data_IF_273878344324
#
_entry.id   IF_273878344324
#
_cell.length_a   1.000
_cell.length_b   1.000
_cell.length_c   1.000
_cell.angle_alpha   90.00
_cell.angle_beta   90.00
_cell.angle_gamma   90.00
#
_symmetry.space_group_name_H-M   'P 1'
#
loop_
_entity.id
_entity.type
_entity.pdbx_description
1 polymer ?
#
# COMPACT_ATOMS: atom_id res chain seq x y z
N UNK A 1 -1.82 -39.98 36.98
CA UNK A 1 -1.87 -39.47 35.81
C UNK A 1 -3.43 -38.92 34.99
N UNK A 2 -4.59 -39.08 35.72
CA UNK A 2 -5.84 -39.62 35.02
C UNK A 2 -6.21 -37.69 34.51
N UNK A 3 -5.75 -36.56 35.08
CA UNK A 3 -6.36 -35.21 35.37
C UNK A 3 -6.34 -34.64 34.08
N UNK A 4 -4.64 -34.75 33.94
CA UNK A 4 -4.54 -33.61 33.11
C UNK A 4 -4.89 -33.59 31.57
N UNK A 5 -5.00 -35.20 31.29
CA UNK A 5 -5.80 -35.53 30.14
C UNK A 5 -7.15 -35.39 29.63
N UNK A 6 -7.89 -35.51 30.73
CA UNK A 6 -9.22 -34.99 30.79
C UNK A 6 -9.27 -33.34 30.70
N UNK A 7 -8.45 -32.62 31.43
CA UNK A 7 -8.28 -31.12 30.97
C UNK A 7 -8.18 -31.13 29.51
N UNK A 8 -7.25 -31.26 29.22
CA UNK A 8 -6.64 -31.05 27.69
C UNK A 8 -7.51 -31.84 26.60
N UNK A 9 -8.57 -32.60 27.22
CA UNK A 9 -9.50 -33.22 26.13
C UNK A 9 -11.06 -31.59 26.19
N UNK A 10 -11.04 -31.57 27.33
CA UNK A 10 -12.08 -30.33 27.62
C UNK A 10 -11.91 -28.96 26.72
N UNK A 11 -10.87 -28.95 26.89
CA UNK A 11 -10.18 -27.46 26.58
C UNK A 11 -10.35 -28.00 25.04
N UNK A 12 -9.67 -28.85 24.47
CA UNK A 12 -10.01 -28.73 23.10
C UNK A 12 -11.79 -29.33 22.17
N UNK A 13 -12.39 -29.41 23.56
CA UNK A 13 -13.82 -29.10 22.89
C UNK A 13 -14.72 -27.91 23.00
N UNK A 14 -14.07 -26.88 23.88
CA UNK A 14 -14.46 -25.76 24.29
C UNK A 14 -13.91 -24.52 23.01
N UNK A 15 -12.72 -25.23 22.68
CA UNK A 15 -12.10 -23.76 21.42
C UNK A 15 -12.80 -24.37 20.17
N UNK A 16 -13.23 -25.84 20.25
CA UNK A 16 -14.09 -26.41 18.56
C UNK A 16 -15.69 -25.80 18.91
N UNK A 17 -16.09 -25.39 20.18
CA UNK A 17 -17.42 -24.90 20.34
C UNK A 17 -17.16 -23.63 19.56
N UNK A 18 -15.90 -22.48 20.48
CA UNK A 18 -15.68 -21.83 20.04
C UNK A 18 -15.68 -21.05 18.44
N UNK A 19 -14.88 -21.88 17.99
CA UNK A 19 -14.55 -22.09 16.63
C UNK A 19 -15.78 -21.99 15.53
N UNK A 20 -16.90 -22.85 15.73
CA UNK A 20 -18.00 -23.10 15.32
C UNK A 20 -18.64 -21.98 15.91
N UNK A 21 -18.82 -21.25 16.52
CA UNK A 21 -19.61 -20.32 17.05
C UNK A 21 -19.33 -19.23 16.28
N UNK A 22 -18.05 -18.69 16.21
CA UNK A 22 -17.40 -17.84 15.13
C UNK A 22 -17.80 -17.87 13.11
N UNK A 23 -17.37 -19.42 13.26
CA UNK A 23 -17.71 -19.74 11.83
C UNK A 23 -19.11 -19.37 11.85
N UNK A 24 -20.29 -19.69 12.62
CA UNK A 24 -21.49 -19.41 12.30
C UNK A 24 -22.02 -17.87 12.07
N UNK A 25 -21.55 -17.34 13.38
CA UNK A 25 -21.38 -15.69 12.97
C UNK A 25 -21.11 -15.28 11.76
N UNK A 26 -20.15 -15.73 11.14
CA UNK A 26 -19.07 -14.72 10.34
C UNK A 26 -20.11 -15.34 8.51
N UNK A 27 -21.03 -16.09 8.93
CA UNK A 27 -21.94 -16.69 7.48
C UNK A 27 -23.05 -16.20 7.79
N UNK A 28 -23.84 -15.82 9.21
CA UNK A 28 -25.01 -15.09 9.12
C UNK A 28 -24.56 -13.52 8.77
N UNK A 29 -23.00 -12.88 9.00
CA UNK A 29 -22.88 -11.55 8.35
C UNK A 29 -22.43 -11.03 6.94
N UNK A 30 -21.93 -12.35 6.26
CA UNK A 30 -21.91 -12.40 5.30
C UNK A 30 -23.08 -12.33 4.02
N UNK A 31 -24.28 -13.20 4.72
CA UNK A 31 -25.29 -13.46 3.61
C UNK A 31 -26.41 -11.68 4.23
N UNK A 32 -26.20 -11.11 5.30
CA UNK A 32 -26.75 -9.65 5.87
C UNK A 32 -25.86 -8.80 4.41
N UNK A 33 -24.71 -8.66 4.76
CA UNK A 33 -23.83 -7.42 4.20
C UNK A 33 -24.06 -8.05 2.09
N UNK A 34 -24.48 -8.93 1.87
CA UNK A 34 -24.49 -9.47 0.34
C UNK A 34 -25.89 -8.53 -0.08
N UNK A 35 -27.11 -8.92 0.68
CA UNK A 35 -28.32 -7.92 0.79
C UNK A 35 -28.23 -6.86 0.94
N UNK A 36 -27.59 -5.96 1.85
CA UNK A 36 -27.22 -4.93 1.98
C UNK A 36 -26.66 -4.11 0.30
N UNK A 37 -25.69 -4.49 -0.20
CA UNK A 37 -25.27 -4.25 -1.37
C UNK A 37 -25.54 -4.29 -2.59
N UNK A 38 -26.79 -5.77 -2.80
CA UNK A 38 -27.43 -5.71 -3.69
C UNK A 38 -28.65 -4.37 -3.65
N UNK A 39 -29.09 -4.13 -2.16
CA UNK A 39 -30.12 -3.30 -2.19
C UNK A 39 -29.58 -1.77 -2.87
N UNK A 40 -28.47 -1.40 -2.51
CA UNK A 40 -28.22 -0.16 -2.88
C UNK A 40 -27.45 0.06 -4.67
N UNK A 41 -27.18 -0.93 -4.84
CA UNK A 41 -26.82 -1.03 -6.22
C UNK A 41 -28.38 -1.11 -7.49
N UNK A 42 -29.17 -1.47 -6.47
CA UNK A 42 -30.69 -1.52 -7.32
C UNK A 42 -30.75 0.01 -7.10
N UNK A 43 -30.46 0.20 -6.27
CA UNK A 43 -31.50 2.29 -5.49
C UNK A 43 -30.46 2.88 -6.70
N UNK A 44 -29.22 3.00 -6.62
CA UNK A 44 -28.29 3.41 -8.16
C UNK A 44 -28.49 3.62 -9.02
N UNK A 45 -28.84 2.25 -9.80
CA UNK A 45 -29.09 2.15 -11.24
C UNK A 45 -30.42 2.61 -11.38
N UNK A 46 -31.63 2.95 -10.24
CA UNK A 46 -32.76 3.49 -10.36
C UNK A 46 -32.42 4.97 -10.59
N UNK A 47 -31.66 5.98 -9.78
CA UNK A 47 -31.65 7.09 -9.76
C UNK A 47 -30.59 7.92 -11.27
N UNK A 48 -30.25 6.72 -11.58
CA UNK A 48 -29.42 6.98 -12.74
C UNK A 48 -30.13 6.76 -13.98
N UNK A 49 -30.92 5.40 -13.66
CA UNK A 49 -32.05 5.57 -14.80
C UNK A 49 -33.12 6.90 -14.92
N UNK A 50 -33.19 7.15 -13.94
CA UNK A 50 -34.48 8.40 -13.89
C UNK A 50 -33.18 9.97 -14.76
N UNK A 51 -31.98 10.15 -14.31
CA UNK A 51 -31.44 11.09 -14.72
C UNK A 51 -31.39 11.04 -15.88
N UNK A 52 -31.48 9.56 -17.10
CA UNK A 52 -31.58 9.73 -18.40
C UNK A 52 -32.40 9.50 -18.81
N UNK A 53 -33.93 9.96 -18.15
CA UNK A 53 -34.80 10.25 -18.97
C UNK A 53 -35.80 11.13 -18.80
N UNK A 54 -34.81 12.68 -18.26
CA UNK A 54 -35.20 13.60 -18.11
C UNK A 54 -34.45 14.48 -18.76
N UNK A 55 -33.87 14.39 -19.71
CA UNK A 55 -33.08 15.54 -20.56
C UNK A 55 -33.49 15.40 -21.92
N UNK A 56 -34.79 15.72 -22.20
CA UNK A 56 -35.21 16.36 -23.53
C UNK A 56 -35.47 17.72 -24.05
N UNK A 57 -35.37 18.32 -24.81
CA UNK A 57 -35.91 19.72 -24.81
C UNK A 57 -35.28 20.70 -24.64
N UNK A 58 -34.26 21.28 -25.53
CA UNK A 58 -34.91 22.78 -25.86
C UNK A 58 -33.73 23.26 -26.92
N UNK A 59 -33.54 23.42 -28.08
CA UNK A 59 -33.83 24.11 -29.41
C UNK A 59 -32.71 25.60 -29.03
N UNK A 60 -31.96 26.07 -30.08
CA UNK A 60 -32.03 26.69 -31.29
C UNK A 60 -31.09 26.92 -31.61
N UNK A 61 -30.74 26.62 -32.73
CA UNK A 61 -29.55 27.96 -33.92
C UNK A 61 -28.31 28.12 -34.22
N UNK A 62 -28.54 27.42 -35.18
CA UNK A 62 -27.84 28.11 -36.56
C UNK A 62 -25.78 28.50 -36.49
N UNK A 63 -24.97 28.22 -37.41
CA UNK A 63 -25.06 27.94 -38.73
C UNK A 63 -23.66 27.70 -39.11
N UNK A 64 -23.55 27.24 -40.19
CA UNK A 64 -22.26 26.27 -40.37
C UNK A 64 -21.23 26.97 -41.29
N UNK A 65 -20.01 26.23 -41.29
CA UNK A 65 -18.67 26.23 -42.42
C UNK A 65 -18.51 25.23 -42.53
N UNK A 66 -18.39 25.30 -44.13
CA UNK A 66 -17.66 24.31 -44.63
C UNK A 66 -16.35 24.08 -44.83
N UNK A 67 -15.95 23.25 -45.26
CA UNK A 67 -14.90 22.86 -46.55
C UNK A 67 -13.83 22.48 -45.46
N UNK A 68 -12.94 21.35 -45.77
CA UNK A 68 -12.74 20.98 -47.32
C UNK A 68 -12.06 19.36 -46.55
N UNK A 69 -12.30 18.76 -47.64
CA UNK A 69 -11.17 16.69 -48.00
C UNK A 69 -10.63 17.23 -48.98
N UNK A 70 -9.29 16.39 -48.56
CA UNK A 70 -8.11 16.20 -49.36
C UNK A 70 -7.96 14.41 -49.09
N UNK A 71 -8.49 14.07 -49.98
CA UNK A 71 -8.23 12.64 -49.78
C UNK A 71 -6.50 12.45 -50.67
N UNK A 72 -6.14 11.55 -50.42
CA UNK A 72 -4.09 11.41 -51.17
C UNK A 72 -4.03 9.63 -50.78
N UNK A 73 -5.06 8.69 -51.63
CA UNK A 73 -4.44 7.57 -52.76
C UNK A 73 -3.44 6.77 -51.88
N UNK A 74 -4.13 5.68 -52.15
CA UNK A 74 -3.42 4.25 -51.57
C UNK A 74 -2.48 3.76 -52.78
N UNK A 75 -1.22 3.15 -51.88
CA UNK A 75 -0.37 2.16 -52.39
C UNK A 75 0.11 1.10 -52.12
N UNK A 76 -0.44 0.10 -52.55
CA UNK A 76 0.32 -1.30 -52.64
C UNK A 76 1.03 -2.22 -51.32
N UNK A 77 0.40 -3.24 -51.06
CA UNK A 77 0.96 -4.33 -50.47
C UNK A 77 2.42 -4.64 -50.99
N UNK A 78 3.29 -5.00 -49.73
CA UNK A 78 4.24 -5.73 -49.76
C UNK A 78 4.18 -7.02 -48.34
N UNK A 79 4.31 -8.06 -49.04
CA UNK A 79 4.48 -9.36 -47.82
C UNK A 79 5.63 -9.48 -47.29
N UNK A 80 5.53 -9.08 -45.98
CA UNK A 80 7.14 -9.29 -45.29
C UNK A 80 6.96 -10.15 -44.37
N UNK A 81 7.27 -11.46 -43.94
CA UNK A 81 7.20 -12.05 -42.91
C UNK A 81 7.76 -11.10 -41.44
N UNK A 82 6.72 -11.31 -40.78
CA UNK A 82 6.77 -10.50 -39.22
C UNK A 82 6.89 -11.34 -38.16
N UNK A 83 8.26 -11.41 -37.84
CA UNK A 83 8.77 -12.16 -36.43
C UNK A 83 8.11 -11.10 -35.58
N UNK A 84 6.96 -11.56 -34.87
CA UNK A 84 6.87 -11.00 -33.42
C UNK A 84 7.96 -10.93 -32.92
N UNK A 85 8.67 -10.21 -32.83
CA UNK A 85 9.26 -9.56 -31.30
C UNK A 85 8.67 -8.64 -30.67
N UNK A 86 8.19 -9.64 -29.27
CA UNK A 86 7.08 -8.88 -27.93
C UNK A 86 8.62 -8.13 -27.83
N UNK A 87 8.04 -6.67 -27.50
CA UNK A 87 9.00 -5.54 -27.02
C UNK A 87 9.31 -5.66 -25.33
N UNK A 88 10.32 -6.34 -24.90
CA UNK A 88 10.27 -6.64 -23.62
C UNK A 88 10.23 -5.08 -23.01
N UNK A 89 9.48 -3.85 -22.86
CA UNK A 89 9.66 -2.86 -22.54
C UNK A 89 9.94 -2.58 -21.35
N UNK A 90 11.01 -2.99 -20.89
CA UNK A 90 11.89 -2.16 -19.56
C UNK A 90 12.28 -1.04 -19.66
N UNK A 91 10.90 -0.30 -19.48
CA UNK A 91 11.40 1.18 -19.55
C UNK A 91 12.42 1.30 -18.14
N UNK A 92 13.26 1.87 -18.55
CA UNK A 92 14.46 2.57 -17.10
C UNK A 92 13.43 3.48 -16.28
N UNK A 93 13.02 3.05 -15.44
CA UNK A 93 12.41 4.31 -15.06
C UNK A 93 12.55 5.30 -14.88
N UNK A 94 11.88 6.46 -15.23
CA UNK A 94 11.99 7.85 -15.67
C UNK A 94 12.64 8.17 -14.28
N UNK A 95 13.98 9.58 -14.58
CA UNK A 95 14.51 9.89 -13.69
C UNK A 95 13.73 10.77 -12.43
N UNK A 96 14.14 10.14 -11.54
CA UNK A 96 13.19 10.65 -10.57
C UNK A 96 13.91 11.82 -9.73
N UNK A 97 13.00 12.57 -9.75
CA UNK A 97 13.16 14.23 -9.35
C UNK A 97 13.72 14.03 -7.61
N UNK A 98 14.93 14.56 -7.25
CA UNK A 98 15.19 14.69 -5.99
C UNK A 98 14.82 16.54 -5.37
N UNK A 99 14.80 15.97 -3.89
CA UNK A 99 14.66 17.76 -3.44
C UNK A 99 15.79 17.87 -3.23
N UNK A 100 15.78 19.21 -2.65
CA UNK A 100 16.98 20.04 -1.80
C UNK A 100 17.25 19.41 -0.42
N UNK A 101 16.46 18.87 0.12
CA UNK A 101 16.87 18.92 1.79
C UNK A 101 17.80 18.15 2.04
N UNK A 102 18.80 18.81 2.58
CA UNK A 102 19.96 18.49 3.11
C UNK A 102 20.13 16.71 3.89
N UNK A 103 21.14 15.84 3.47
CA UNK A 103 21.13 14.55 3.77
C UNK A 103 21.49 14.14 4.88
N UNK A 104 20.55 13.70 6.00
CA UNK A 104 21.18 13.22 7.25
C UNK A 104 22.66 12.64 7.62
N UNK A 105 23.16 12.50 8.95
CA UNK A 105 24.02 11.55 8.89
C UNK A 105 23.85 10.46 8.74
N UNK A 106 24.92 9.60 8.26
CA UNK A 106 24.89 8.20 7.83
C UNK A 106 24.61 7.34 9.17
N UNK A 107 25.40 7.66 10.12
CA UNK A 107 25.14 7.17 11.72
C UNK A 107 23.44 7.81 12.38
N UNK A 108 22.76 7.99 12.01
CA UNK A 108 21.68 8.93 12.32
C UNK A 108 21.61 10.20 13.00
N UNK A 109 21.08 11.00 13.07
CA UNK A 109 20.58 12.61 13.71
C UNK A 109 20.65 12.26 15.15
N UNK A 110 21.13 13.26 15.77
CA UNK A 110 20.70 13.26 17.43
C UNK A 110 20.00 13.97 17.68
N UNK A 111 19.11 14.12 17.17
CA UNK A 111 17.74 14.62 17.17
C UNK A 111 16.57 14.47 16.54
N UNK A 112 15.33 14.13 16.93
CA UNK A 112 14.02 13.83 15.93
C UNK A 112 13.55 14.77 14.94
N UNK A 113 13.53 14.75 13.61
CA UNK A 113 12.85 15.48 12.55
C UNK A 113 11.20 14.80 12.51
N UNK A 114 10.41 15.45 12.09
CA UNK A 114 8.97 15.50 11.58
C UNK A 114 8.31 16.18 10.78
N UNK A 115 9.44 17.34 9.94
CA UNK A 115 8.52 18.27 9.49
C UNK A 115 9.99 18.58 8.51
N UNK A 116 9.32 19.22 7.01
CA UNK A 116 10.53 19.56 6.22
C UNK A 116 9.98 20.11 5.41
N UNK A 117 10.40 21.02 4.73
CA UNK A 117 10.25 22.64 3.79
C UNK A 117 10.11 21.26 1.95
N UNK A 118 11.00 20.41 1.86
CA UNK A 118 10.94 19.80 0.83
C UNK A 118 11.23 18.06 0.98
N UNK A 119 11.44 17.50 -0.33
CA UNK A 119 12.11 15.93 -0.10
C UNK A 119 13.55 16.41 -0.11
N UNK A 120 13.86 14.91 0.51
CA UNK A 120 15.77 14.74 0.59
C UNK A 120 16.20 15.16 -0.93
N UNK A 121 17.28 15.65 -1.22
CA UNK A 121 18.53 15.13 -2.24
C UNK A 121 18.78 13.88 -2.34
N UNK A 122 19.62 13.72 -2.99
CA UNK A 122 19.99 12.10 -3.30
C UNK A 122 21.11 11.64 -2.07
N UNK A 123 20.81 10.94 -1.41
CA UNK A 123 21.37 10.77 0.49
C UNK A 123 21.82 9.05 0.44
N UNK A 124 21.58 8.06 -0.85
CA UNK A 124 21.70 7.11 -0.77
C UNK A 124 22.66 6.46 -1.99
N UNK A 125 23.45 5.90 -2.33
CA UNK A 125 24.09 5.07 -3.08
C UNK A 125 23.39 3.67 -3.86
N UNK A 126 22.67 4.28 -5.41
CA UNK A 126 21.66 3.12 -5.43
C UNK A 126 22.38 1.63 -5.47
N UNK A 127 23.96 1.85 -5.90
CA UNK A 127 24.62 0.94 -5.78
C UNK A 127 24.85 -0.26 -4.28
N UNK A 128 24.34 0.17 -3.40
CA UNK A 128 24.68 -0.20 -1.88
C UNK A 128 23.68 -0.88 -1.91
N UNK A 129 23.57 -1.81 -0.82
CA UNK A 129 21.93 -2.86 -0.37
C UNK A 129 21.87 -1.81 1.32
N UNK A 130 20.70 -1.37 1.40
CA UNK A 130 20.01 -1.32 2.47
C UNK A 130 18.99 -2.12 3.11
N UNK A 131 19.38 -2.39 4.29
CA UNK A 131 18.44 -3.11 5.18
C UNK A 131 17.83 -2.04 6.60
N UNK A 132 16.65 -1.99 6.60
CA UNK A 132 15.89 -1.73 7.64
C UNK A 132 15.80 -2.44 8.83
N UNK A 133 16.02 -1.99 10.05
CA UNK A 133 15.59 -2.83 11.25
C UNK A 133 14.35 -2.38 12.19
N UNK A 134 13.38 -2.31 12.18
CA UNK A 134 12.14 -1.97 12.79
C UNK A 134 11.97 -2.45 13.68
N UNK A 135 11.98 -1.60 14.87
CA UNK A 135 11.46 -2.31 16.30
C UNK A 135 10.28 -1.71 16.20
N UNK A 136 9.26 -2.54 17.04
CA UNK A 136 8.12 -2.34 17.48
C UNK A 136 7.77 -2.59 18.75
N UNK A 137 6.72 -2.43 19.54
CA UNK A 137 6.25 -2.54 20.70
C UNK A 137 5.25 -4.39 20.85
N UNK A 138 5.99 -4.66 19.54
CA UNK A 138 5.38 -6.61 19.29
C UNK A 138 6.73 -7.28 18.81
N UNK A 139 7.66 -6.77 18.82
CA UNK A 139 8.69 -7.44 18.21
C UNK A 139 9.65 -6.33 17.29
N UNK A 140 10.42 -6.81 16.56
CA UNK A 140 11.47 -6.60 15.82
C UNK A 140 11.04 -6.89 14.27
N UNK A 141 11.13 -6.85 13.24
CA UNK A 141 11.42 -7.27 11.98
C UNK A 141 12.75 -6.46 11.11
N UNK A 142 13.14 -7.07 10.26
CA UNK A 142 14.18 -6.63 9.48
C UNK A 142 13.46 -6.26 7.64
N UNK A 143 13.54 -5.73 6.98
CA UNK A 143 13.72 -5.56 5.71
C UNK A 143 14.54 -5.04 4.57
N UNK A 144 15.02 -6.18 3.43
CA UNK A 144 15.88 -5.50 2.59
C UNK A 144 15.18 -4.19 1.52
N UNK A 145 15.51 -2.86 1.42
CA UNK A 145 15.18 -2.24 0.46
C UNK A 145 16.03 -2.02 -0.88
N UNK A 146 15.00 -2.08 -2.16
CA UNK A 146 15.09 -2.29 -3.22
C UNK A 146 15.49 -1.20 -3.74
N UNK A 147 16.69 -0.51 -3.96
CA UNK A 147 17.10 1.07 -4.11
C UNK A 147 17.80 1.16 -5.49
N UNK A 148 17.14 -0.06 -6.19
CA UNK A 148 17.33 -0.19 -7.53
C UNK A 148 16.11 -0.15 -8.79
N UNK A 149 15.38 -0.78 -7.95
CA UNK A 149 13.44 -0.73 -8.30
C UNK A 149 12.92 0.42 -7.70
N UNK A 150 13.38 1.33 -6.60
CA UNK A 150 12.56 2.01 -5.89
C UNK A 150 13.66 3.24 -5.90
N UNK A 151 14.63 3.97 -6.01
CA UNK A 151 15.86 4.54 -5.84
C UNK A 151 15.10 5.80 -5.02
N UNK A 152 14.13 6.54 -5.08
CA UNK A 152 13.66 7.46 -4.44
C UNK A 152 12.85 7.81 -3.42
N UNK A 153 11.98 6.38 -3.44
CA UNK A 153 11.14 5.45 -2.25
C UNK A 153 12.32 5.32 -0.76
N UNK A 154 13.36 4.74 -1.46
CA UNK A 154 14.32 3.87 -0.38
C UNK A 154 15.30 5.36 -0.37
N UNK A 155 15.49 6.24 -0.71
CA UNK A 155 15.89 7.51 -0.58
C UNK A 155 15.34 8.41 0.56
N UNK A 156 13.94 8.28 0.29
CA UNK A 156 13.11 9.18 1.24
C UNK A 156 13.16 8.30 2.93
N UNK A 157 12.38 7.13 2.31
CA UNK A 157 12.27 5.98 3.72
C UNK A 157 13.87 6.11 4.45
N UNK A 158 15.19 6.00 4.14
CA UNK A 158 16.46 6.07 4.46
C UNK A 158 17.21 7.21 5.27
N UNK A 159 16.50 8.55 4.54
CA UNK A 159 16.70 9.77 4.90
C UNK A 159 15.44 10.09 6.42
N UNK A 160 14.43 9.91 5.91
CA UNK A 160 13.35 9.72 7.00
C UNK A 160 13.92 9.06 8.36
N UNK A 161 14.29 7.62 8.19
CA UNK A 161 14.53 7.02 9.23
C UNK A 161 15.65 7.30 10.27
N UNK A 162 16.81 7.69 9.64
CA UNK A 162 17.87 8.33 9.71
C UNK A 162 17.90 9.88 10.55
N UNK A 163 17.20 10.78 10.19
CA UNK A 163 16.06 11.60 10.76
C UNK A 163 15.45 11.19 12.18
N UNK A 164 15.14 10.01 12.65
CA UNK A 164 14.34 9.20 13.63
C UNK A 164 12.50 9.56 13.34
N UNK A 165 12.57 9.77 12.07
CA UNK A 165 10.95 10.02 11.81
C UNK A 165 10.36 9.23 12.18
N UNK A 166 9.82 8.37 12.00
CA UNK A 166 9.64 7.17 12.80
C UNK A 166 9.44 6.64 14.21
N UNK A 167 10.28 7.18 14.84
CA UNK A 167 10.74 7.10 16.30
C UNK A 167 9.25 7.14 16.99
N UNK A 168 8.61 6.40 17.92
CA UNK A 168 7.63 6.69 18.67
C UNK A 168 6.18 6.71 18.22
N UNK A 169 6.03 6.55 17.05
CA UNK A 169 5.36 7.05 15.66
C UNK A 169 4.14 5.43 16.21
N UNK A 170 2.79 5.89 15.87
CA UNK A 170 1.72 4.62 16.12
C UNK A 170 1.29 4.54 14.04
N UNK A 171 1.20 2.95 14.40
CA UNK A 171 0.67 2.21 13.03
C UNK A 171 -0.44 2.71 13.45
N UNK A 172 -1.62 3.67 12.60
CA UNK A 172 -3.08 3.84 12.62
C UNK A 172 -4.06 3.09 12.15
N UNK A 173 -3.54 2.14 10.53
CA UNK A 173 -4.35 1.43 10.53
C UNK A 173 -3.70 0.38 10.22
N UNK A 174 -4.10 -1.02 10.52
CA UNK A 174 -4.44 -2.45 10.70
C UNK A 174 -5.38 -3.39 9.96
N UNK A 175 -5.69 -4.19 9.17
CA UNK A 175 -6.60 -5.07 8.99
C UNK A 175 -5.84 -6.37 8.56
N UNK A 176 -6.55 -7.46 9.41
CA UNK A 176 -5.65 -8.40 9.19
C UNK A 176 -6.21 -8.99 8.02
N UNK A 177 -4.65 -10.05 7.60
CA UNK A 177 -4.95 -10.81 6.27
C UNK A 177 -4.70 -9.74 5.16
N UNK A 178 -4.73 -8.59 5.38
CA UNK A 178 -4.17 -7.33 4.56
C UNK A 178 -2.98 -6.42 4.47
N UNK A 179 -3.20 -5.52 5.54
CA UNK A 179 -1.70 -4.79 5.67
C UNK A 179 -1.91 -3.99 6.91
N UNK A 180 -0.66 -3.76 7.50
CA UNK A 180 -0.53 -3.02 8.56
C UNK A 180 0.38 -1.57 7.53
N UNK A 181 -0.20 -0.32 8.16
CA UNK A 181 -0.01 1.21 7.82
C UNK A 181 0.25 2.34 8.94
N UNK A 182 1.97 2.12 8.72
CA UNK A 182 2.14 3.10 9.52
C UNK A 182 3.54 4.24 8.94
N UNK A 183 3.92 5.17 9.51
CA UNK A 183 5.05 6.77 9.19
C UNK A 183 3.79 7.40 9.27
N UNK A 184 2.66 7.88 9.40
CA UNK A 184 2.05 9.03 9.78
C UNK A 184 2.13 9.75 11.32
N UNK A 185 3.24 10.68 11.58
CA UNK A 185 3.28 11.01 13.06
C UNK A 185 2.16 11.39 13.97
N UNK A 186 1.31 11.72 13.16
CA UNK A 186 0.45 12.18 13.81
C UNK A 186 -1.47 10.84 14.28
N UNK A 187 -0.71 10.42 13.59
CA UNK A 187 -1.48 8.66 13.68
C UNK A 187 -3.14 8.86 13.25
N UNK A 188 -3.37 9.89 12.61
CA UNK A 188 -4.44 10.83 11.85
C UNK A 188 -4.56 10.02 10.42
N UNK A 189 -3.92 9.34 9.87
CA UNK A 189 -4.27 8.74 8.46
C UNK A 189 -3.61 10.14 7.64
N UNK A 190 -3.64 11.48 7.52
CA UNK A 190 -3.46 12.23 6.60
C UNK A 190 -1.93 12.96 7.11
N UNK A 191 -1.16 12.96 8.30
CA UNK A 191 0.12 13.05 8.73
C UNK A 191 0.97 12.62 7.50
N UNK A 192 2.13 13.48 7.10
CA UNK A 192 3.29 13.32 6.57
C UNK A 192 4.55 14.30 7.03
N UNK A 193 5.52 14.39 5.78
CA UNK A 193 6.64 14.57 6.20
C UNK A 193 7.23 16.54 5.73
N UNK A 194 5.79 17.00 5.36
CA UNK A 194 5.68 18.04 4.72
C UNK A 194 5.91 18.20 2.94
N UNK A 195 5.72 17.44 2.59
CA UNK A 195 6.10 16.93 1.05
C UNK A 195 5.61 15.88 0.54
N UNK A 196 5.56 15.81 -1.11
CA UNK A 196 5.44 14.58 -1.82
C UNK A 196 6.23 14.17 -2.73
N UNK A 197 6.57 13.14 -3.51
CA UNK A 197 6.82 12.22 -4.25
C UNK A 197 6.53 11.47 -4.88
N UNK A 198 7.10 11.48 -6.41
CA UNK A 198 6.20 10.48 -7.37
C UNK A 198 6.80 9.07 -7.42
N UNK A 199 5.51 8.52 -7.70
CA UNK A 199 5.50 6.80 -7.80
C UNK A 199 6.57 6.50 -8.51
N UNK A 200 7.34 5.17 -8.21
CA UNK A 200 8.14 4.21 -8.71
C UNK A 200 7.20 2.54 -8.62
N UNK A 201 6.30 2.39 -9.43
CA UNK A 201 5.00 1.59 -9.46
C UNK A 201 5.84 0.11 -10.20
N UNK A 202 5.74 -1.20 -9.39
CA UNK A 202 5.93 -2.09 -9.34
C UNK A 202 5.31 -2.97 -10.94
N UNK A 203 6.15 -3.93 -11.09
CA UNK A 203 4.66 -4.76 -12.13
C UNK A 203 4.09 -5.63 -11.06
N UNK A 204 2.70 -6.04 -12.23
CA UNK A 204 1.59 -6.52 -11.78
C UNK A 204 1.94 -7.53 -10.85
N UNK A 205 1.73 -8.02 -9.68
CA UNK A 205 2.06 -9.11 -9.03
C UNK A 205 2.93 -9.64 -8.22
N UNK A 206 4.13 -8.04 -8.15
CA UNK A 206 5.18 -8.22 -7.42
C UNK A 206 4.88 -8.54 -6.29
N UNK A 207 3.76 -8.17 -5.50
CA UNK A 207 3.32 -8.27 -4.19
C UNK A 207 3.44 -8.93 -3.43
N UNK A 208 3.98 -9.30 -2.60
CA UNK A 208 4.33 -10.78 -1.36
C UNK A 208 3.79 -10.24 -0.19
N UNK A 209 3.60 -11.10 0.91
CA UNK A 209 3.34 -11.20 2.20
C UNK A 209 5.16 -10.96 2.81
N UNK A 210 5.04 -9.92 3.68
CA UNK A 210 6.16 -8.80 3.97
C UNK A 210 6.77 -8.04 3.02
N UNK A 211 6.46 -7.61 1.96
CA UNK A 211 6.13 -6.60 1.14
C UNK A 211 5.48 -5.16 1.52
N UNK A 212 7.02 -3.64 1.46
CA UNK A 212 7.15 -3.08 2.23
C UNK A 212 6.33 -1.66 1.06
N UNK A 213 5.50 -1.09 0.93
CA UNK A 213 5.28 -0.64 0.35
C UNK A 213 4.63 1.18 0.40
N UNK A 214 4.82 2.54 -0.31
CA UNK A 214 4.18 3.64 0.23
C UNK A 214 3.01 3.73 -0.24
N UNK A 215 2.05 4.01 1.03
CA UNK A 215 0.99 4.74 0.75
C UNK A 215 0.34 5.99 -0.05
N UNK A 216 -0.54 6.19 -0.27
CA UNK A 216 -0.61 7.37 -1.00
C UNK A 216 -2.25 7.35 -1.35
N UNK A 217 -2.73 8.74 -1.82
CA UNK A 217 -3.82 9.45 -1.53
C UNK A 217 -4.14 9.61 -3.37
N UNK A 218 -3.48 9.02 -4.06
CA UNK A 218 -3.45 9.00 -5.86
C UNK A 218 -2.54 9.09 -6.12
N UNK A 219 -2.28 9.70 -7.62
CA UNK A 219 -0.89 9.47 -7.98
C UNK A 219 0.16 10.59 -7.91
N UNK A 220 1.58 10.16 -7.67
CA UNK A 220 2.61 10.90 -7.34
C UNK A 220 2.49 11.84 -5.39
N UNK A 221 1.36 11.06 -4.93
CA UNK A 221 1.37 11.69 -3.33
C UNK A 221 1.94 10.97 -2.36
N UNK A 222 2.95 10.43 -2.68
CA UNK A 222 4.11 9.41 -1.28
C UNK A 222 4.33 10.44 -1.26
N UNK A 223 4.77 10.14 0.41
CA UNK A 223 5.25 10.71 1.47
C UNK A 223 6.05 9.74 2.43
N UNK A 224 5.61 10.45 3.60
CA UNK A 224 6.35 9.28 4.85
C UNK A 224 5.32 8.00 5.09
N UNK A 225 4.05 7.92 4.74
CA UNK A 225 3.75 6.67 5.01
C UNK A 225 3.65 5.12 4.28
N UNK A 226 3.58 4.09 5.38
CA UNK A 226 4.15 3.26 4.15
C UNK A 226 2.75 2.12 4.92
N UNK A 227 3.13 0.95 4.13
CA UNK A 227 2.54 -0.34 4.79
C UNK A 227 3.02 -1.54 4.66
N UNK A 228 3.06 -2.76 5.22
CA UNK A 228 3.43 -3.99 5.65
C UNK A 228 2.37 -4.86 4.85
N UNK A 229 2.62 -5.55 3.73
CA UNK A 229 1.76 -6.79 3.20
C UNK A 229 1.58 -7.56 4.17
N UNK A 230 0.50 -8.04 5.02
CA UNK A 230 0.48 -8.84 6.29
C UNK A 230 -0.62 -10.42 5.48
N UNK A 231 -1.35 -10.13 4.53
CA UNK A 231 -1.87 -11.60 4.07
C UNK A 231 -2.33 -11.32 2.23
N UNK A 232 -3.06 -12.25 1.96
CA UNK A 232 -2.98 -12.53 0.75
C UNK A 232 -3.97 -11.43 0.21
N UNK A 233 -4.68 -10.94 0.60
CA UNK A 233 -5.33 -9.23 0.39
C UNK A 233 -4.57 -8.49 -0.17
N UNK A 234 -3.77 -8.17 0.48
CA UNK A 234 -2.55 -6.99 -0.05
C UNK A 234 -1.99 -7.62 -1.10
N UNK A 235 -1.26 -8.96 -0.88
CA UNK A 235 -0.56 -9.47 -2.00
C UNK A 235 -1.39 -9.20 -3.50
N UNK A 236 -2.40 -9.27 -3.36
CA UNK A 236 -3.18 -9.04 -4.70
C UNK A 236 -4.09 -7.70 -5.19
N UNK A 237 -3.18 -6.58 -4.46
CA UNK A 237 -3.64 -5.53 -5.08
C UNK A 237 -2.78 -4.70 -5.94
N UNK A 238 -3.37 -3.93 -6.92
CA UNK A 238 -3.39 -3.54 -7.99
C UNK A 238 -1.94 -2.91 -7.74
N UNK A 239 -0.99 -2.74 -8.80
CA UNK A 239 0.54 -2.40 -8.93
C UNK A 239 0.48 -0.52 -8.78
N UNK A 240 -0.12 0.01 -7.89
CA UNK A 240 -0.30 1.38 -8.04
C UNK A 240 -0.10 1.99 -6.31
N UNK A 241 0.40 1.27 -5.83
CA UNK A 241 1.90 1.52 -4.85
C UNK A 241 3.26 0.87 -4.86
N UNK A 242 3.75 2.03 -4.63
CA UNK A 242 5.54 1.69 -4.93
C UNK A 242 6.15 1.06 -4.25
N UNK A 243 6.60 -0.49 -4.74
CA UNK A 243 6.93 -1.18 -4.33
C UNK A 243 8.31 -1.12 -3.78
N UNK A 244 9.17 -0.59 -2.16
CA UNK A 244 10.21 -0.49 -1.87
C UNK A 244 11.49 -1.26 -1.51
N UNK A 245 10.63 -2.74 -0.78
CA UNK A 245 11.53 -3.46 0.34
C UNK A 245 10.26 -4.62 0.30
N UNK A 246 11.08 -5.82 0.75
CA UNK A 246 10.36 -6.87 1.55
C UNK A 246 11.30 -7.44 2.88
N UNK A 247 10.49 -7.51 3.50
CA UNK A 247 11.06 -8.36 4.76
C UNK A 247 11.80 -9.48 4.41
N UNK A 248 12.90 -9.59 5.27
CA UNK A 248 13.80 -10.42 5.06
C UNK A 248 13.77 -11.65 6.85
N UNK A 249 13.62 -10.90 7.93
CA UNK A 249 13.60 -11.60 9.42
C UNK A 249 12.28 -10.91 9.75
N UNK A 250 12.03 -11.99 11.02
CA UNK A 250 10.75 -11.29 11.88
C UNK A 250 9.44 -11.81 11.38
N UNK A 251 9.23 -12.16 9.41
CA UNK A 251 8.11 -12.06 8.87
C UNK A 251 7.19 -13.31 9.73
N UNK A 252 7.18 -13.97 10.24
CA UNK A 252 6.55 -15.44 11.01
C UNK A 252 6.36 -15.49 12.61
N UNK A 253 7.29 -14.03 12.82
CA UNK A 253 6.57 -13.90 14.01
C UNK A 253 6.24 -12.36 14.23
N UNK A 254 7.25 -11.57 14.39
CA UNK A 254 6.73 -9.91 14.48
C UNK A 254 5.73 -9.64 13.57
N UNK A 255 5.56 -10.09 12.02
CA UNK A 255 4.80 -9.58 11.30
C UNK A 255 2.90 -10.03 11.74
N UNK A 256 3.25 -11.35 11.73
CA UNK A 256 1.87 -12.15 12.24
C UNK A 256 1.60 -11.53 13.07
N UNK A 257 2.09 -11.02 13.93
CA UNK A 257 1.75 -10.47 15.87
C UNK A 257 1.58 -8.76 15.24
N UNK A 258 2.22 -8.39 14.34
CA UNK A 258 1.14 -6.97 13.82
C UNK A 258 0.26 -7.23 12.95
N UNK A 259 -0.28 -8.25 12.32
CA UNK A 259 -1.36 -8.55 11.74
C UNK A 259 -2.42 -9.51 12.62
N UNK A 260 -2.19 -9.35 13.60
CA UNK A 260 -3.35 -10.28 14.77
C UNK A 260 -3.66 -8.46 15.72
N UNK A 261 -3.10 -7.92 15.44
CA UNK A 261 -3.51 -6.65 16.15
C UNK A 261 -4.33 -5.76 15.58
N UNK A 262 -4.51 -6.08 14.48
CA UNK A 262 -5.30 -5.26 13.30
C UNK A 262 -6.68 -5.07 13.56
N UNK A 263 -7.69 -4.62 13.28
CA UNK A 263 -9.04 -4.44 13.66
C UNK A 263 -9.84 -5.43 12.14
N UNK A 264 -10.89 -6.25 12.30
CA UNK A 264 -11.30 -6.78 11.37
C UNK A 264 -13.04 -6.31 11.47
N UNK A 265 -13.44 -5.52 11.88
CA UNK A 265 -14.47 -4.55 11.44
C UNK A 265 -14.57 -3.92 10.25
N UNK A 266 -15.53 -4.08 9.17
CA UNK A 266 -15.16 -3.86 8.20
C UNK A 266 -16.00 -1.88 8.10
N UNK A 267 -16.32 -1.53 9.38
CA UNK A 267 -16.94 -0.34 9.55
C UNK A 267 -16.39 0.79 10.06
N UNK A 268 -14.57 0.41 10.62
CA UNK A 268 -13.86 0.74 10.99
C UNK A 268 -12.71 1.04 10.11
N UNK A 269 -12.43 -0.34 8.64
CA UNK A 269 -11.63 0.17 7.97
C UNK A 269 -10.28 -0.10 8.46
N UNK A 270 -10.22 -0.65 9.80
CA UNK A 270 -8.55 -1.10 10.36
C UNK A 270 -8.14 -0.22 11.35
N UNK A 271 -9.34 1.07 11.50
CA UNK A 271 -9.03 2.21 11.93
C UNK A 271 -9.73 2.15 13.45
N UNK A 272 -9.63 2.32 14.75
CA UNK A 272 -7.72 2.04 15.35
C UNK A 272 -7.51 0.80 15.22
N UNK A 273 -6.36 -0.16 14.96
CA UNK A 273 -6.41 -1.70 15.08
C UNK A 273 -6.52 -1.79 16.73
N UNK A 274 -6.88 -3.02 17.02
CA UNK A 274 -7.10 -3.43 18.37
C UNK A 274 -6.49 -3.29 19.30
N UNK A 275 -5.30 -3.45 19.24
CA UNK A 275 -4.13 -3.34 20.12
C UNK A 275 -3.05 -2.05 19.32
N UNK A 276 -3.03 -1.02 20.21
CA UNK A 276 -2.03 0.04 19.97
C UNK A 276 -0.85 -1.10 19.05
N UNK A 277 -0.10 -0.50 17.75
CA UNK A 277 1.13 -0.68 17.45
C UNK A 277 1.92 0.70 17.31
N UNK A 278 2.89 0.41 18.19
CA UNK A 278 4.02 1.65 17.82
C UNK A 278 5.46 1.19 17.61
N UNK A 279 6.05 1.64 16.44
CA UNK A 279 7.65 2.00 16.31
C UNK A 279 8.67 2.51 16.92
N UNK A 280 8.82 1.64 17.78
CA UNK A 280 9.80 1.92 18.85
C UNK A 280 11.48 2.94 18.07
N UNK A 281 11.45 2.32 16.94
CA UNK A 281 12.72 2.90 16.27
C UNK A 281 12.85 2.66 14.43
N UNK A 282 13.38 2.92 13.81
CA UNK A 282 13.97 2.37 12.63
C UNK A 282 15.12 2.72 12.38
N UNK A 283 16.41 1.67 12.34
CA UNK A 283 17.95 1.71 11.81
C UNK A 283 18.09 1.56 11.03
N UNK A 284 18.91 1.79 9.77
CA UNK A 284 19.42 1.45 9.06
C UNK A 284 20.91 1.01 8.92
N UNK A 285 21.13 0.22 8.29
CA UNK A 285 22.29 -0.37 8.04
C UNK A 285 22.76 -0.58 6.07
N UNK A 286 23.69 -0.14 5.98
CA UNK A 286 24.23 -0.22 4.09
C UNK A 286 25.69 -0.92 3.66
N UNK A 287 25.70 -1.67 2.73
CA UNK A 287 26.75 -2.55 2.86
C UNK A 287 26.94 -2.65 1.60
#
# INVERSE_FOLDING_TARGET
>A
MGTAKRERKKMNREMGRQAQEVAAKRQKTTKTTVRIVGAIVIILALFFGIAFLTNDDSTDNASPVTTSVEAFASTTVATGDATTTVPSDTAAPADFVYGTTECPPVDGASTQTQDFDDSFALCIDPAKTYTAVVKTNMGTYSAVLDATKAPGAVNNFVSLARNKYFDGTTCHRAIPGFMVQCGDPTATGSGGPGYKFADEFPAAGEYKIGSLAMANSGPNTNGSQFFVITGDQGVSLPPNYTLFGQVTDGLDSTVVALDAAGNDDPSSNGVPPLTEITIESITITES
#
